data_IF_680085759765
#
_entry.id   IF_680085759765
#
_cell.length_a   1.000
_cell.length_b   1.000
_cell.length_c   1.000
_cell.angle_alpha   90.00
_cell.angle_beta   90.00
_cell.angle_gamma   90.00
#
_symmetry.space_group_name_H-M   'P 1'
#
loop_
_entity.id
_entity.type
_entity.pdbx_description
1 polymer ?
#
# COMPACT_ATOMS: atom_id res chain seq x y z
N UNK A 1 15.09 -6.11 8.21
CA UNK A 1 15.99 -5.23 6.98
C UNK A 1 15.66 -6.25 5.70
N UNK A 2 15.05 -5.59 4.48
CA UNK A 2 15.10 -6.76 3.36
C UNK A 2 16.17 -5.69 2.13
N UNK A 3 16.84 -6.71 1.69
CA UNK A 3 18.25 -5.65 1.01
C UNK A 3 17.71 -6.87 -0.51
N UNK A 4 18.21 -5.29 -1.39
CA UNK A 4 18.25 -6.03 -2.88
C UNK A 4 19.41 -5.89 -3.36
N UNK A 5 20.48 -6.40 -3.69
CA UNK A 5 22.19 -6.29 -3.64
C UNK A 5 22.38 -6.47 -5.57
N UNK A 6 22.70 -5.43 -6.02
CA UNK A 6 22.95 -5.67 -7.42
C UNK A 6 24.67 -5.55 -7.76
N UNK A 7 25.37 -6.07 -8.25
CA UNK A 7 26.66 -6.05 -8.45
C UNK A 7 26.81 -6.21 -10.15
N UNK A 8 27.01 -5.02 -10.63
CA UNK A 8 27.57 -4.83 -11.94
C UNK A 8 29.15 -4.62 -12.23
N UNK A 9 29.45 -5.38 -13.19
CA UNK A 9 30.47 -5.84 -13.50
C UNK A 9 31.27 -5.34 -14.97
N UNK A 10 32.23 -4.23 -15.05
CA UNK A 10 32.52 -3.60 -16.46
C UNK A 10 33.63 -4.84 -16.95
N UNK A 11 34.20 -6.02 -16.34
CA UNK A 11 34.16 -7.17 -17.25
C UNK A 11 34.34 -8.09 -16.86
N UNK A 12 34.29 -9.40 -17.71
CA UNK A 12 34.36 -10.69 -16.78
C UNK A 12 35.25 -10.94 -15.54
N UNK A 13 34.54 -10.73 -14.35
CA UNK A 13 35.74 -11.34 -12.93
C UNK A 13 34.65 -12.30 -11.97
N UNK A 14 35.39 -12.86 -11.13
CA UNK A 14 35.13 -14.09 -10.09
C UNK A 14 34.88 -12.97 -8.87
N UNK A 15 33.94 -13.31 -8.36
CA UNK A 15 33.42 -12.58 -6.70
C UNK A 15 33.08 -13.65 -5.88
N UNK A 16 33.21 -13.19 -4.90
CA UNK A 16 32.83 -13.61 -3.45
C UNK A 16 31.88 -12.63 -3.01
N UNK A 17 30.48 -13.04 -2.31
CA UNK A 17 29.67 -12.01 -1.59
C UNK A 17 29.17 -12.26 -0.20
N UNK A 18 29.18 -11.75 0.19
CA UNK A 18 28.43 -11.97 2.15
C UNK A 18 27.78 -10.70 2.35
N UNK A 19 26.89 -11.09 3.34
CA UNK A 19 26.10 -9.74 3.87
C UNK A 19 26.30 -10.81 5.58
N UNK A 20 27.42 -10.18 6.46
CA UNK A 20 27.04 -10.47 7.96
C UNK A 20 26.08 -10.60 8.36
N UNK A 21 25.58 -11.75 8.85
CA UNK A 21 24.39 -11.90 9.94
C UNK A 21 23.33 -11.84 9.30
N UNK A 22 23.16 -11.92 7.75
CA UNK A 22 21.82 -11.74 7.03
C UNK A 22 21.53 -13.41 6.46
N UNK A 23 20.37 -13.62 5.98
CA UNK A 23 20.46 -14.84 5.55
C UNK A 23 20.33 -14.20 4.07
N UNK A 24 21.23 -14.91 3.23
CA UNK A 24 21.28 -14.39 1.69
C UNK A 24 20.47 -15.48 0.82
N UNK A 25 20.12 -15.37 -0.28
CA UNK A 25 19.59 -15.76 -1.72
C UNK A 25 19.87 -15.28 -2.96
N UNK A 26 20.38 -15.75 -3.83
CA UNK A 26 20.30 -15.47 -5.44
C UNK A 26 18.52 -14.99 -5.86
N UNK A 27 18.63 -14.15 -6.55
CA UNK A 27 17.01 -13.71 -7.35
C UNK A 27 16.93 -14.68 -7.99
N UNK A 28 16.17 -15.26 -8.28
CA UNK A 28 15.49 -16.17 -9.68
C UNK A 28 14.96 -15.22 -10.81
N UNK A 29 16.32 -15.10 -11.74
CA UNK A 29 15.79 -14.23 -12.97
C UNK A 29 14.48 -14.51 -13.45
N UNK A 30 13.13 -13.80 -13.88
CA UNK A 30 12.16 -13.94 -14.93
C UNK A 30 12.47 -15.21 -15.37
N UNK A 31 11.38 -16.21 -15.49
CA UNK A 31 11.28 -17.33 -16.53
C UNK A 31 11.10 -16.06 -17.77
N UNK A 32 12.01 -16.45 -19.17
CA UNK A 32 11.61 -15.75 -19.76
C UNK A 32 10.50 -17.15 -20.90
N UNK A 33 8.74 -16.32 -20.12
CA UNK A 33 7.51 -17.02 -21.13
C UNK A 33 7.47 -15.59 -22.44
N UNK A 34 8.45 -16.11 -23.45
CA UNK A 34 8.30 -15.38 -24.65
C UNK A 34 9.83 -16.00 -25.69
N UNK A 35 9.53 -16.56 -26.29
CA UNK A 35 10.65 -17.40 -27.33
C UNK A 35 11.19 -16.22 -27.89
N UNK A 36 11.91 -15.19 -27.96
CA UNK A 36 13.15 -14.74 -28.55
C UNK A 36 14.70 -15.26 -28.77
N UNK A 37 14.84 -16.02 -29.70
CA UNK A 37 16.36 -16.72 -29.61
C UNK A 37 17.54 -15.91 -29.75
N UNK A 38 17.68 -15.34 -29.43
CA UNK A 38 18.99 -14.27 -29.53
C UNK A 38 19.24 -14.00 -27.92
N UNK A 39 19.30 -13.95 -26.84
CA UNK A 39 19.40 -14.02 -25.84
C UNK A 39 19.59 -14.87 -24.78
N UNK A 40 20.86 -15.69 -25.27
CA UNK A 40 21.16 -16.56 -24.26
C UNK A 40 22.52 -16.07 -23.41
N UNK A 41 21.54 -15.43 -22.34
CA UNK A 41 22.17 -15.09 -21.43
C UNK A 41 23.08 -16.15 -20.46
N UNK A 42 24.68 -15.95 -20.34
CA UNK A 42 25.00 -17.02 -19.83
C UNK A 42 25.23 -16.60 -18.17
N UNK A 43 24.23 -17.85 -17.95
CA UNK A 43 23.45 -17.31 -16.27
C UNK A 43 25.03 -17.63 -15.13
N UNK A 44 25.18 -16.74 -14.26
CA UNK A 44 26.37 -17.04 -13.36
C UNK A 44 25.20 -17.46 -12.10
N UNK A 45 24.67 -18.62 -12.09
CA UNK A 45 24.25 -18.95 -10.57
C UNK A 45 25.19 -19.33 -9.63
N UNK A 46 24.85 -18.87 -8.84
CA UNK A 46 26.25 -17.95 -8.00
C UNK A 46 25.72 -19.29 -6.93
N UNK A 47 26.50 -19.74 -5.97
CA UNK A 47 26.26 -21.36 -5.66
C UNK A 47 26.22 -20.16 -4.11
N UNK A 48 25.10 -20.83 -3.07
CA UNK A 48 25.17 -20.25 -1.79
C UNK A 48 25.36 -21.24 -0.90
N UNK A 49 26.69 -20.78 0.06
CA UNK A 49 27.23 -21.27 0.99
C UNK A 49 26.54 -21.05 2.38
N UNK A 50 26.35 -22.10 3.15
CA UNK A 50 25.54 -21.49 4.56
C UNK A 50 27.05 -22.29 5.35
N UNK A 51 27.62 -21.37 5.91
CA UNK A 51 29.01 -21.86 7.15
C UNK A 51 28.46 -21.11 8.54
N UNK A 52 29.07 -20.43 8.84
CA UNK A 52 28.91 -19.41 10.01
C UNK A 52 28.00 -18.60 9.52
N UNK A 53 28.27 -17.84 8.25
CA UNK A 53 27.66 -17.07 7.46
C UNK A 53 26.72 -17.64 6.00
N UNK A 54 26.00 -16.64 6.10
CA UNK A 54 25.41 -17.06 4.44
C UNK A 54 26.19 -16.16 3.23
N UNK A 55 27.30 -16.66 2.42
CA UNK A 55 28.13 -16.10 0.77
C UNK A 55 27.65 -17.43 -0.43
N UNK A 56 27.78 -16.17 -1.27
CA UNK A 56 27.55 -16.59 -2.82
C UNK A 56 29.37 -16.60 -2.71
N UNK A 57 29.58 -17.80 -3.09
CA UNK A 57 30.94 -18.09 -3.42
C UNK A 57 31.37 -18.40 -4.93
N UNK A 58 31.74 -18.06 -5.53
CA UNK A 58 33.02 -18.09 -6.73
C UNK A 58 32.03 -17.98 -7.75
N UNK A 59 31.37 -16.77 -7.81
CA UNK A 59 30.36 -16.75 -8.87
C UNK A 59 30.81 -15.67 -9.80
N UNK A 60 30.67 -16.02 -11.43
CA UNK A 60 31.19 -15.05 -12.15
C UNK A 60 30.03 -14.03 -13.00
N UNK A 61 31.30 -13.11 -12.55
CA UNK A 61 30.38 -11.74 -13.20
C UNK A 61 30.16 -11.14 -14.55
N UNK A 62 29.66 -11.80 -15.47
CA UNK A 62 30.30 -11.06 -17.29
C UNK A 62 30.09 -9.35 -17.41
N UNK A 63 30.74 -8.98 -18.50
CA UNK A 63 30.45 -7.46 -18.59
C UNK A 63 29.40 -7.77 -19.28
N UNK A 64 28.87 -6.20 -18.82
CA UNK A 64 27.19 -5.98 -18.89
C UNK A 64 26.18 -6.91 -18.02
N UNK A 65 26.49 -7.76 -17.34
CA UNK A 65 25.38 -8.27 -16.64
C UNK A 65 25.77 -8.04 -14.90
N UNK A 66 24.27 -8.31 -14.30
CA UNK A 66 24.47 -8.39 -13.17
C UNK A 66 23.96 -9.16 -12.30
N UNK A 67 24.93 -9.96 -10.98
CA UNK A 67 24.65 -10.38 -9.81
C UNK A 67 23.98 -10.01 -9.20
N UNK A 68 22.20 -10.92 -9.23
CA UNK A 68 21.40 -9.94 -8.09
C UNK A 68 21.14 -11.10 -7.07
N UNK A 69 21.12 -10.31 -5.36
CA UNK A 69 20.77 -11.27 -4.01
C UNK A 69 19.93 -10.38 -3.34
N UNK A 70 19.35 -11.35 -2.72
CA UNK A 70 18.18 -10.58 -1.52
C UNK A 70 19.27 -11.00 -0.43
N UNK A 71 18.71 -10.47 0.62
CA UNK A 71 19.22 -10.58 1.85
C UNK A 71 18.09 -10.31 2.83
N UNK A 72 18.26 -10.93 4.02
CA UNK A 72 17.21 -10.56 5.44
C UNK A 72 17.74 -10.96 6.52
N UNK A 73 17.57 -9.53 7.22
CA UNK A 73 18.46 -9.40 8.29
C UNK A 73 17.72 -8.51 9.50
N UNK A 74 18.37 -8.45 10.80
CA UNK A 74 17.31 -7.95 11.90
C UNK A 74 18.47 -6.69 12.11
N UNK A 75 18.01 -5.14 12.54
CA UNK A 75 19.22 -4.77 12.96
C UNK A 75 18.47 -3.90 14.34
N UNK A 76 19.22 -3.37 15.20
CA UNK A 76 18.58 -2.42 15.90
C UNK A 76 17.67 -1.16 15.56
N UNK A 77 16.77 -1.01 16.40
CA UNK A 77 15.93 0.03 15.41
C UNK A 77 16.31 1.25 15.73
N UNK A 78 16.93 2.30 14.81
CA UNK A 78 17.23 3.75 14.87
C UNK A 78 16.94 4.76 15.53
N UNK A 79 17.77 5.38 16.28
CA UNK A 79 17.46 6.03 17.02
C UNK A 79 15.94 7.54 16.52
N UNK A 80 15.34 7.23 15.90
CA UNK A 80 14.18 7.96 15.60
C UNK A 80 12.94 7.56 16.15
N UNK A 81 12.48 8.43 16.36
CA UNK A 81 11.34 8.34 17.12
C UNK A 81 10.15 9.49 16.70
N UNK A 82 8.88 9.86 17.79
CA UNK A 82 7.95 11.00 17.01
C UNK A 82 6.67 10.32 17.94
N UNK A 83 5.85 11.26 17.79
CA UNK A 83 4.23 11.09 19.04
C UNK A 83 3.83 12.08 17.33
N UNK A 84 2.38 11.69 17.85
CA UNK A 84 1.20 11.86 16.73
C UNK A 84 -0.15 11.90 17.64
N UNK A 85 -0.80 12.99 17.32
CA UNK A 85 -2.34 13.01 17.24
C UNK A 85 -3.35 13.20 16.50
N UNK A 86 -4.42 12.20 16.45
CA UNK A 86 -5.15 12.40 15.42
C UNK A 86 -6.70 12.78 15.83
N UNK A 87 -7.15 14.11 15.37
CA UNK A 87 -8.41 14.37 16.17
C UNK A 87 -9.58 15.11 15.29
N UNK A 88 -10.48 14.79 15.04
CA UNK A 88 -11.72 15.05 14.37
C UNK A 88 -11.38 16.52 14.28
N UNK A 89 -12.21 17.07 12.77
CA UNK A 89 -12.27 18.52 12.15
C UNK A 89 -13.52 19.00 13.11
N UNK A 90 -13.26 20.38 13.89
CA UNK A 90 -14.98 21.03 14.47
C UNK A 90 -15.85 21.43 13.38
N UNK A 91 -15.22 21.46 12.14
CA UNK A 91 -15.99 22.38 10.82
C UNK A 91 -16.67 21.87 9.34
N UNK A 92 -15.68 20.57 9.46
CA UNK A 92 -15.72 19.61 8.46
C UNK A 92 -15.93 17.97 8.65
N UNK A 93 -17.31 17.63 8.86
CA UNK A 93 -17.90 16.41 9.34
C UNK A 93 -16.98 15.37 8.47
N UNK A 94 -16.40 14.15 9.20
CA UNK A 94 -15.20 13.32 8.60
C UNK A 94 -13.65 13.36 8.19
N UNK A 95 -13.84 14.87 8.00
CA UNK A 95 -12.00 15.23 8.21
C UNK A 95 -11.98 15.46 9.87
N UNK A 96 -9.99 14.44 9.60
CA UNK A 96 -9.79 14.58 10.75
C UNK A 96 -8.36 15.70 10.75
N UNK A 97 -8.06 16.15 11.69
CA UNK A 97 -6.47 16.79 11.71
C UNK A 97 -5.73 16.06 12.83
N UNK A 98 -4.11 15.84 12.16
CA UNK A 98 -3.17 15.13 12.49
C UNK A 98 -1.94 16.45 13.23
N UNK A 99 -1.60 15.93 14.13
CA UNK A 99 -0.26 17.01 14.54
C UNK A 99 0.51 15.92 15.55
N UNK A 100 1.80 16.15 15.27
CA UNK A 100 2.73 15.89 15.97
C UNK A 100 4.44 16.32 15.60
N UNK A 101 5.06 15.38 16.27
CA UNK A 101 6.17 16.05 16.40
C UNK A 101 7.45 14.53 16.28
N UNK A 102 8.56 14.75 15.14
CA UNK A 102 9.59 13.54 15.08
C UNK A 102 10.90 14.60 15.29
N UNK A 103 11.74 13.23 16.17
CA UNK A 103 13.10 13.78 16.41
C UNK A 103 13.92 12.77 15.67
N UNK A 104 15.59 13.09 14.97
CA UNK A 104 16.41 11.98 14.92
C UNK A 104 17.10 12.39 16.21
N UNK A 105 17.74 11.03 17.29
CA UNK A 105 18.81 10.92 17.71
C UNK A 105 19.29 10.23 17.12
N UNK A 106 19.78 9.28 16.20
CA UNK A 106 20.70 8.69 15.24
C UNK A 106 21.81 9.57 14.77
N UNK A 107 22.61 8.67 14.40
CA UNK A 107 23.91 9.08 14.17
C UNK A 107 23.61 9.37 12.25
N UNK A 108 22.78 9.19 11.49
CA UNK A 108 22.44 9.37 10.34
C UNK A 108 21.87 10.72 10.04
N UNK A 109 21.82 11.58 8.68
CA UNK A 109 20.40 12.34 8.42
C UNK A 109 19.22 11.64 7.27
N UNK A 110 18.21 11.74 7.52
CA UNK A 110 17.14 10.82 6.74
C UNK A 110 17.00 12.05 5.69
N UNK A 111 16.87 12.35 4.74
CA UNK A 111 16.69 12.74 3.56
C UNK A 111 15.28 12.59 2.74
N UNK A 112 15.04 13.91 2.41
CA UNK A 112 13.39 13.87 1.71
C UNK A 112 12.59 13.00 2.84
N UNK A 113 12.29 13.87 4.51
CA UNK A 113 11.27 13.09 5.13
C UNK A 113 10.10 13.50 4.40
N UNK A 114 8.94 12.54 4.43
CA UNK A 114 7.97 12.49 4.48
C UNK A 114 7.11 11.69 5.67
N UNK A 115 6.42 12.41 6.55
CA UNK A 115 4.92 11.68 7.10
C UNK A 115 3.91 11.36 6.10
N UNK A 116 3.65 9.91 6.23
CA UNK A 116 2.68 9.38 5.98
C UNK A 116 1.27 8.95 6.76
N UNK A 117 0.29 9.47 6.40
CA UNK A 117 -1.19 8.69 7.33
C UNK A 117 -1.76 8.52 6.14
N UNK A 118 -3.26 7.57 6.60
CA UNK A 118 -4.18 7.48 5.82
C UNK A 118 -4.77 8.73 5.21
N UNK A 119 -5.42 8.52 4.23
CA UNK A 119 -5.75 9.84 3.03
C UNK A 119 -4.61 10.72 2.79
N UNK A 120 -3.65 10.76 3.04
CA UNK A 120 -2.75 12.31 2.97
C UNK A 120 -1.10 11.82 3.02
N UNK A 121 -0.26 12.77 3.04
CA UNK A 121 1.64 12.93 3.32
C UNK A 121 1.86 13.81 3.28
N UNK A 122 3.02 14.32 4.05
CA UNK A 122 3.32 15.68 4.52
C UNK A 122 4.63 15.70 4.36
N UNK A 123 5.66 16.23 3.75
CA UNK A 123 7.06 16.32 3.20
C UNK A 123 7.36 17.62 3.66
N UNK A 124 7.90 16.66 4.82
CA UNK A 124 9.28 18.45 5.43
C UNK A 124 10.22 18.86 4.38
N UNK A 125 10.44 20.09 4.86
CA UNK A 125 11.09 21.00 3.69
C UNK A 125 12.82 20.80 3.67
N UNK A 126 13.21 20.23 5.04
CA UNK A 126 14.53 19.94 5.34
C UNK A 126 14.89 18.92 5.40
N UNK A 127 15.92 18.09 5.43
CA UNK A 127 16.59 16.54 5.62
C UNK A 127 16.39 16.45 7.15
N UNK A 128 15.91 15.69 8.00
CA UNK A 128 15.96 15.33 9.12
C UNK A 128 17.44 15.49 9.67
N UNK A 129 18.19 16.14 10.23
CA UNK A 129 19.60 16.02 10.67
C UNK A 129 20.07 14.91 11.90
N UNK A 130 20.91 14.54 12.50
CA UNK A 130 21.23 14.36 13.40
C UNK A 130 21.06 15.15 14.80
N UNK A 131 19.91 15.04 15.85
CA UNK A 131 19.40 16.15 16.77
C UNK A 131 18.53 17.21 16.07
N UNK A 132 17.54 16.89 15.36
CA UNK A 132 16.91 18.11 14.48
C UNK A 132 15.37 17.15 15.35
N UNK A 133 14.16 18.06 15.75
CA UNK A 133 12.97 18.05 16.04
C UNK A 133 12.09 18.77 15.19
N UNK A 134 11.13 18.11 14.68
CA UNK A 134 10.31 18.99 13.95
C UNK A 134 8.95 18.94 13.44
N UNK A 135 7.97 19.80 14.02
CA UNK A 135 6.82 19.60 14.35
C UNK A 135 6.00 19.20 12.91
N UNK A 136 4.77 18.66 12.71
CA UNK A 136 4.36 18.71 12.00
C UNK A 136 2.17 18.43 11.74
N UNK A 137 2.08 19.20 10.81
CA UNK A 137 -0.10 19.03 10.64
C UNK A 137 0.14 18.74 9.20
N UNK A 138 -1.11 18.16 9.19
CA UNK A 138 -1.79 17.41 8.21
C UNK A 138 -3.18 17.52 8.41
N UNK A 139 -3.73 17.52 7.04
CA UNK A 139 -5.75 16.83 7.06
C UNK A 139 -5.72 15.75 6.61
N UNK A 140 -6.40 15.11 7.78
CA UNK A 140 -7.34 14.17 7.05
C UNK A 140 -8.32 13.95 6.23
N UNK A 141 -8.61 13.89 4.91
CA UNK A 141 -9.89 14.36 4.19
C UNK A 141 -11.16 13.58 4.47
N UNK A 142 -10.93 12.02 4.81
CA UNK A 142 -12.14 11.08 5.58
C UNK A 142 -12.58 10.56 3.78
N UNK A 143 -12.43 10.79 2.56
CA UNK A 143 -12.70 11.01 1.47
C UNK A 143 -12.29 9.44 0.62
N UNK A 144 -11.19 8.86 1.22
CA UNK A 144 -10.42 8.14 0.58
C UNK A 144 -11.33 6.72 0.42
N UNK A 145 -10.90 5.98 -0.94
CA UNK A 145 -11.15 4.55 -0.80
C UNK A 145 -11.21 3.87 0.76
N UNK A 146 -12.05 2.70 1.40
CA UNK A 146 -11.48 1.75 2.31
C UNK A 146 -10.50 0.80 1.97
N UNK A 147 -9.42 0.25 2.83
CA UNK A 147 -8.15 -0.40 2.11
C UNK A 147 -8.54 -2.25 2.05
N UNK A 148 -8.54 -2.64 1.33
CA UNK A 148 -8.50 -4.59 1.41
C UNK A 148 -7.80 -4.61 2.68
N UNK A 149 -8.64 -5.81 3.68
CA UNK A 149 -8.25 -6.04 4.91
C UNK A 149 -7.18 -7.14 5.00
N UNK A 150 -7.49 -8.02 3.31
CA UNK A 150 -6.66 -8.84 2.89
C UNK A 150 -6.33 -8.42 1.17
N UNK A 151 -4.79 -8.34 1.16
CA UNK A 151 -4.64 -8.24 -0.68
C UNK A 151 -4.89 -9.74 -1.00
N UNK A 152 -5.51 -9.78 -1.79
CA UNK A 152 -5.87 -10.91 -2.87
C UNK A 152 -5.45 -10.89 -4.28
N UNK A 153 -3.95 -10.98 -4.54
CA UNK A 153 -3.37 -10.86 -6.16
C UNK A 153 -4.82 -11.70 -7.50
N UNK A 154 -5.34 -10.48 -7.75
CA UNK A 154 -6.14 -10.86 -8.89
C UNK A 154 -5.72 -12.27 -9.81
N UNK A 155 -6.26 -13.59 -9.99
CA UNK A 155 -5.98 -14.56 -10.81
C UNK A 155 -6.08 -14.61 -11.90
N UNK A 156 -7.13 -13.53 -12.23
CA UNK A 156 -7.61 -13.46 -13.83
C UNK A 156 -6.62 -12.00 -14.16
N UNK A 157 -5.63 -10.92 -13.19
CA UNK A 157 -5.19 -10.08 -13.69
C UNK A 157 -3.53 -10.62 -14.55
N UNK A 158 -3.55 -11.94 -14.21
CA UNK A 158 -2.06 -12.55 -14.28
C UNK A 158 -2.37 -13.46 -15.47
N UNK A 159 -3.29 -13.34 -16.47
CA UNK A 159 -3.75 -13.85 -17.76
C UNK A 159 -3.60 -12.39 -18.38
N UNK A 160 -4.37 -11.42 -18.02
CA UNK A 160 -4.42 -10.46 -18.70
C UNK A 160 -3.44 -9.56 -18.01
N UNK A 161 -2.74 -9.63 -18.36
CA UNK A 161 -1.31 -8.79 -17.66
C UNK A 161 -1.62 -7.12 -17.87
N UNK A 162 -1.87 -6.55 -16.67
CA UNK A 162 -2.64 -4.71 -16.77
C UNK A 162 -0.80 -4.56 -17.77
N UNK A 163 -1.00 -3.43 -18.24
CA UNK A 163 0.65 -3.32 -18.26
C UNK A 163 1.38 -2.74 -16.67
N UNK A 164 2.21 -2.39 -16.63
CA UNK A 164 2.91 -2.39 -15.63
C UNK A 164 2.44 -0.96 -15.18
N UNK A 165 2.39 0.19 -16.35
CA UNK A 165 2.23 1.55 -16.39
C UNK A 165 0.38 1.40 -15.92
N UNK A 166 -0.64 0.37 -15.99
CA UNK A 166 -1.88 0.57 -15.12
C UNK A 166 -1.74 0.21 -13.83
N UNK A 167 -0.39 -0.66 -13.21
CA UNK A 167 -0.81 -1.08 -11.66
C UNK A 167 -0.31 0.07 -11.07
N UNK A 168 1.07 0.49 -11.30
CA UNK A 168 2.12 2.43 -11.22
C UNK A 168 0.90 3.22 -11.33
N UNK A 169 -0.17 3.66 -11.86
CA UNK A 169 -1.43 4.45 -12.06
C UNK A 169 -2.23 4.82 -10.32
N UNK A 170 -1.52 3.70 -9.99
CA UNK A 170 -2.59 3.57 -8.55
C UNK A 170 -1.59 3.37 -6.98
N UNK A 171 -0.76 3.71 -7.58
CA UNK A 171 0.47 3.94 -6.48
C UNK A 171 0.62 5.00 -5.57
N UNK A 172 -0.03 5.68 -4.86
CA UNK A 172 -0.14 6.59 -4.04
C UNK A 172 1.17 6.46 -3.16
N UNK A 173 1.23 5.81 -2.38
CA UNK A 173 1.96 5.56 -1.37
C UNK A 173 3.85 5.65 -1.95
N UNK A 174 3.73 4.69 -3.54
CA UNK A 174 5.10 5.18 -4.02
C UNK A 174 5.19 7.00 -4.53
N UNK A 175 3.91 7.42 -4.60
CA UNK A 175 4.06 9.01 -4.95
C UNK A 175 4.39 9.93 -4.28
N UNK A 176 3.87 9.52 -3.03
CA UNK A 176 3.73 9.99 -1.79
C UNK A 176 5.29 10.42 -1.39
N UNK A 177 5.99 9.38 -1.21
CA UNK A 177 7.42 8.96 -0.94
C UNK A 177 8.42 9.41 -1.86
N UNK A 178 8.61 9.56 -3.25
CA UNK A 178 9.16 10.18 -4.19
C UNK A 178 8.61 11.49 -4.67
N UNK A 179 7.69 11.58 -4.35
CA UNK A 179 7.06 13.40 -4.41
C UNK A 179 6.35 13.27 -6.22
N UNK A 180 4.93 13.88 -6.57
CA UNK A 180 4.55 13.81 -7.73
C UNK A 180 5.46 14.02 -9.03
N UNK A 181 6.69 15.21 -8.75
CA UNK A 181 7.15 15.63 -9.76
C UNK A 181 8.45 14.43 -10.19
N UNK A 182 9.23 13.38 -9.75
CA UNK A 182 9.43 12.20 -9.18
C UNK A 182 8.76 10.95 -9.69
N UNK A 183 8.00 11.11 -9.52
CA UNK A 183 6.82 9.78 -9.93
C UNK A 183 6.79 9.80 -11.66
N UNK A 184 7.48 8.61 -12.36
CA UNK A 184 6.99 8.87 -13.14
C UNK A 184 5.85 7.32 -13.79
N UNK A 185 4.74 7.55 -14.10
CA UNK A 185 3.57 6.88 -14.40
C UNK A 185 4.08 5.85 -15.77
N UNK A 186 5.28 6.55 -16.53
CA UNK A 186 5.35 5.31 -17.72
C UNK A 186 7.09 5.25 -17.47
N UNK A 187 7.04 4.50 -16.48
CA UNK A 187 8.53 4.09 -16.29
C UNK A 187 9.11 2.86 -17.49
N UNK A 188 8.74 2.40 -18.15
CA UNK A 188 9.27 1.40 -19.32
C UNK A 188 9.08 2.26 -20.07
N UNK A 189 9.19 3.53 -20.03
CA UNK A 189 9.46 4.25 -21.70
C UNK A 189 10.69 4.07 -21.91
N UNK A 190 11.22 3.78 -23.54
CA UNK A 190 12.43 3.31 -23.96
C UNK A 190 13.02 5.15 -24.13
N UNK A 191 12.24 5.60 -23.98
CA UNK A 191 13.32 6.81 -23.93
C UNK A 191 13.43 7.95 -22.34
N UNK A 192 14.55 7.16 -22.35
CA UNK A 192 15.06 7.53 -20.15
C UNK A 192 15.28 8.93 -20.81
N UNK A 193 15.48 9.47 -19.77
CA UNK A 193 16.70 10.43 -19.14
C UNK A 193 17.56 9.90 -18.24
N UNK A 194 18.93 10.31 -19.07
CA UNK A 194 20.04 9.80 -18.76
C UNK A 194 20.68 10.58 -17.42
N UNK A 195 20.41 11.56 -17.39
CA UNK A 195 20.31 12.08 -15.97
C UNK A 195 20.58 11.44 -14.59
N UNK A 196 21.48 11.64 -14.07
CA UNK A 196 21.70 11.44 -12.67
C UNK A 196 21.02 11.34 -11.29
N UNK A 197 19.98 12.21 -11.75
CA UNK A 197 18.72 12.40 -10.41
C UNK A 197 17.55 11.48 -11.29
N UNK A 198 17.09 11.58 -12.58
CA UNK A 198 15.88 10.46 -13.50
C UNK A 198 16.86 9.73 -13.17
N UNK A 199 17.82 8.98 -13.24
CA UNK A 199 18.13 7.65 -13.06
C UNK A 199 17.95 6.99 -11.75
N UNK A 200 18.40 7.91 -10.83
CA UNK A 200 18.23 7.83 -9.21
C UNK A 200 16.83 7.82 -8.88
N UNK A 201 15.87 8.47 -9.23
CA UNK A 201 14.35 8.54 -8.99
C UNK A 201 13.93 7.31 -9.40
N UNK A 202 14.28 6.54 -10.98
CA UNK A 202 13.71 5.78 -11.50
C UNK A 202 14.26 4.28 -11.00
N UNK A 203 14.59 4.82 -10.07
CA UNK A 203 15.97 2.92 -9.27
C UNK A 203 15.13 3.43 -7.73
N UNK A 204 14.78 3.99 -7.15
CA UNK A 204 13.94 4.42 -5.97
C UNK A 204 12.41 4.16 -6.36
N UNK A 205 12.10 4.54 -7.40
CA UNK A 205 10.72 3.84 -7.73
C UNK A 205 10.40 2.60 -8.04
N UNK A 206 11.55 2.18 -8.39
CA UNK A 206 11.23 0.41 -8.85
C UNK A 206 11.72 -0.40 -7.41
N UNK A 207 12.51 0.30 -6.68
CA UNK A 207 12.77 -0.37 -5.20
C UNK A 207 10.99 -0.20 -4.33
N UNK A 208 10.30 0.84 -4.43
CA UNK A 208 9.33 1.03 -3.96
C UNK A 208 8.28 0.11 -4.55
N UNK A 209 7.75 -0.11 -6.03
CA UNK A 209 7.52 -0.71 -6.38
C UNK A 209 6.94 -2.28 -6.11
N UNK A 210 8.05 -2.18 -5.82
CA UNK A 210 8.53 -3.63 -5.69
C UNK A 210 7.83 -4.49 -4.45
N UNK A 211 7.79 -3.47 -3.33
CA UNK A 211 7.45 -3.63 -1.75
C UNK A 211 5.83 -2.85 -1.48
N UNK A 212 5.55 -1.68 -2.37
CA UNK A 212 4.58 -1.32 -1.69
C UNK A 212 3.18 -1.52 -2.83
N UNK A 213 1.79 -2.24 -2.39
CA UNK A 213 1.07 -2.08 -3.04
C UNK A 213 -0.32 -1.72 -2.44
N UNK A 214 -0.92 -0.61 -3.55
CA UNK A 214 -1.90 0.35 -2.82
C UNK A 214 -2.87 0.09 -3.79
N UNK A 215 -3.85 -1.56 -3.53
CA UNK A 215 -4.67 -2.08 -4.57
C UNK A 215 -5.82 -1.26 -4.40
N UNK A 216 -6.30 -0.83 -5.25
CA UNK A 216 -8.06 0.01 -5.96
C UNK A 216 -7.64 1.58 -5.30
N UNK A 217 -6.33 1.93 -5.17
CA UNK A 217 -6.09 3.46 -4.66
C UNK A 217 -6.41 3.54 -3.51
N UNK A 218 -6.34 2.57 -2.63
CA UNK A 218 -6.66 3.10 -0.81
C UNK A 218 -5.00 2.97 -0.72
N UNK A 219 -4.56 3.75 0.36
CA UNK A 219 -3.22 3.61 0.14
C UNK A 219 -2.85 2.48 1.51
N UNK A 220 -3.77 1.97 2.48
CA UNK A 220 -3.88 0.80 3.34
C UNK A 220 -3.38 1.21 4.23
N UNK A 221 -2.58 2.33 4.92
CA UNK A 221 -2.47 2.62 6.07
C UNK A 221 -3.05 2.70 7.25
N UNK A 222 -4.20 2.23 7.73
CA UNK A 222 -4.98 1.83 8.39
C UNK A 222 -5.36 3.24 9.57
N UNK A 223 -4.73 3.54 10.91
CA UNK A 223 -4.55 4.66 11.65
C UNK A 223 -3.28 5.14 12.33
N UNK A 224 -2.32 3.89 11.29
CA UNK A 224 -0.97 4.32 11.64
C UNK A 224 -0.58 5.31 10.99
N UNK A 225 0.73 5.90 11.42
CA UNK A 225 1.04 7.81 10.81
C UNK A 225 3.08 6.76 10.84
N UNK A 226 3.47 7.12 9.80
CA UNK A 226 4.47 6.74 9.70
C UNK A 226 5.36 7.80 9.10
N UNK A 227 6.86 7.92 9.65
CA UNK A 227 7.97 8.80 9.38
C UNK A 227 8.44 7.61 8.07
N UNK A 228 8.84 8.34 6.74
CA UNK A 228 9.59 7.61 5.87
C UNK A 228 10.76 8.72 5.11
N UNK A 229 11.85 7.78 4.85
CA UNK A 229 12.80 8.58 4.37
C UNK A 229 13.88 7.79 3.71
N UNK A 230 14.63 8.39 3.40
CA UNK A 230 15.98 7.49 2.28
C UNK A 230 17.55 8.43 3.04
N UNK A 231 18.06 7.29 3.01
CA UNK A 231 19.39 7.31 3.74
C UNK A 231 20.66 6.89 2.64
N UNK A 232 21.81 7.53 2.33
CA UNK A 232 22.75 6.70 1.19
C UNK A 232 24.01 6.11 2.06
N UNK A 233 23.52 5.41 3.09
CA UNK A 233 24.24 4.42 3.54
C UNK A 233 23.51 2.69 3.96
N UNK A 234 24.20 2.08 3.85
CA UNK A 234 23.50 0.52 3.67
C UNK A 234 23.65 0.19 5.89
N UNK A 235 22.58 0.07 6.33
CA UNK A 235 22.68 -0.59 7.48
C UNK A 235 23.36 -1.98 7.80
N UNK A 236 23.61 -2.69 6.63
CA UNK A 236 24.15 -3.70 6.83
C UNK A 236 25.55 -4.18 5.88
N UNK A 237 26.49 -3.99 6.46
CA UNK A 237 27.99 -4.39 6.46
C UNK A 237 28.12 -5.43 4.95
N UNK A 238 28.70 -5.17 3.93
CA UNK A 238 28.35 -6.08 2.69
C UNK A 238 29.82 -6.57 2.43
N UNK A 239 30.30 -7.41 2.22
CA UNK A 239 31.23 -8.06 1.66
C UNK A 239 31.78 -8.77 0.63
N UNK A 240 32.48 -7.55 -0.09
CA UNK A 240 32.81 -8.16 -1.82
C UNK A 240 34.75 -8.34 -1.98
N UNK A 241 34.86 -9.75 -2.05
CA UNK A 241 36.21 -9.65 -3.10
C UNK A 241 35.92 -10.18 -4.21
N UNK A 242 37.52 -10.34 -4.75
CA UNK A 242 37.63 -10.74 -6.56
C UNK A 242 38.01 -9.78 -7.00
N UNK A 243 37.50 -7.72 -6.80
CA UNK A 243 38.30 -6.65 -7.35
C UNK A 243 37.78 -5.46 -6.44
N UNK A 244 38.48 -4.68 -6.98
CA UNK A 244 38.14 -3.35 -6.09
C UNK A 244 36.27 -2.81 -6.83
N UNK A 245 35.96 -2.49 -5.77
CA UNK A 245 33.95 -2.11 -6.04
C UNK A 245 34.29 -0.65 -5.10
N UNK A 246 32.90 -0.31 -5.56
CA UNK A 246 32.30 0.84 -4.49
C UNK A 246 30.92 0.70 -4.45
N UNK A 247 30.68 0.68 -2.83
CA UNK A 247 29.10 0.86 -3.10
C UNK A 247 28.25 2.34 -3.43
N UNK A 248 27.18 1.94 -3.72
CA UNK A 248 26.17 2.47 -4.04
C UNK A 248 24.87 2.58 -3.21
N UNK A 249 25.09 2.65 -1.72
CA UNK A 249 23.82 2.38 -1.24
C UNK A 249 22.53 3.03 -1.37
N UNK A 250 21.42 2.65 -0.77
CA UNK A 250 20.13 3.88 -0.38
C UNK A 250 19.49 2.74 0.18
N UNK A 251 18.88 3.55 1.42
CA UNK A 251 17.97 2.64 2.54
C UNK A 251 16.91 3.45 2.62
N UNK A 252 15.63 3.33 2.89
CA UNK A 252 14.39 3.63 3.02
C UNK A 252 14.33 3.08 4.59
N UNK A 253 13.94 4.20 5.40
CA UNK A 253 13.44 3.51 6.70
C UNK A 253 12.44 3.79 6.04
N UNK A 254 10.95 3.15 7.44
CA UNK A 254 9.52 3.48 7.47
C UNK A 254 9.60 3.25 9.18
N UNK A 255 9.32 4.30 9.45
CA UNK A 255 8.88 4.35 11.02
C UNK A 255 7.81 4.59 10.94
N UNK A 256 6.95 3.70 12.60
CA UNK A 256 5.57 4.33 12.68
C UNK A 256 6.15 4.68 14.00
N UNK A 257 5.88 6.13 13.95
CA UNK A 257 4.85 6.82 15.07
C UNK A 257 4.07 6.41 16.01
N UNK A 258 3.96 6.86 17.35
CA UNK A 258 3.39 6.58 18.94
C UNK A 258 2.50 7.29 18.21
N UNK A 259 1.48 6.86 18.04
CA UNK A 259 -0.34 7.60 17.42
C UNK A 259 -0.99 7.17 18.57
N UNK A 260 -1.71 8.41 18.95
CA UNK A 260 -2.72 8.48 20.17
C UNK A 260 -4.22 9.31 19.03
N UNK A 261 -5.42 8.66 18.92
CA UNK A 261 -6.82 9.43 18.07
C UNK A 261 -7.50 9.71 19.65
N UNK A 262 -7.71 11.14 19.28
CA UNK A 262 -8.36 11.93 20.79
C UNK A 262 -9.84 11.97 20.28
N UNK A 263 -10.49 11.21 20.94
CA UNK A 263 -11.88 11.40 20.67
C UNK A 263 -12.89 11.89 21.74
N UNK A 264 -13.37 13.06 20.97
CA UNK A 264 -14.68 13.62 21.70
C UNK A 264 -15.51 12.96 22.03
N UNK A 265 -16.52 13.50 23.27
CA UNK A 265 -17.80 13.20 23.48
C UNK A 265 -19.07 13.58 22.76
N UNK A 266 -18.48 13.81 21.75
CA UNK A 266 -19.92 14.06 20.52
C UNK A 266 -20.22 13.20 19.72
N UNK A 267 -21.02 13.19 19.05
CA UNK A 267 -21.35 12.46 17.82
C UNK A 267 -20.48 12.21 16.88
N UNK A 268 -19.07 11.30 15.79
CA UNK A 268 -18.34 11.71 15.43
C UNK A 268 -19.10 10.57 13.73
N UNK A 269 -18.20 11.32 12.62
CA UNK A 269 -18.74 9.93 12.06
C UNK A 269 -17.42 9.08 11.91
N UNK A 270 -17.73 7.68 11.48
CA UNK A 270 -16.28 7.06 11.15
C UNK A 270 -16.67 7.24 9.00
N UNK A 271 -15.48 7.99 8.59
CA UNK A 271 -15.89 8.25 7.13
C UNK A 271 -15.64 6.33 6.40
N UNK A 272 -15.81 6.37 5.42
CA UNK A 272 -15.02 5.09 4.17
C UNK A 272 -14.09 4.50 4.98
N UNK A 273 -12.78 5.95 4.58
CA UNK A 273 -11.25 5.21 4.55
C UNK A 273 -11.32 4.73 5.74
N UNK A 274 -11.91 4.99 6.98
CA UNK A 274 -11.68 4.51 8.34
C UNK A 274 -12.12 2.61 8.34
N UNK A 275 -12.61 2.48 7.20
CA UNK A 275 -13.20 1.14 6.92
C UNK A 275 -12.19 -0.06 6.27
N UNK A 276 -11.44 -1.06 6.86
CA UNK A 276 -11.43 -2.20 5.89
C UNK A 276 -12.22 -2.92 5.33
N UNK A 277 -12.02 -3.96 4.28
CA UNK A 277 -13.10 -4.38 3.27
C UNK A 277 -12.38 -6.00 2.93
N UNK A 278 -13.24 -6.87 3.08
CA UNK A 278 -13.56 -8.48 2.35
C UNK A 278 -14.26 -9.11 1.53
N UNK A 279 -13.80 -9.35 0.91
CA UNK A 279 -14.78 -10.10 -0.45
C UNK A 279 -15.55 -11.64 0.32
N UNK A 280 -16.05 -11.81 0.52
CA UNK A 280 -16.54 -13.22 1.14
C UNK A 280 -17.14 -13.75 0.51
N UNK A 281 -18.00 -13.57 -0.76
CA UNK A 281 -17.91 -14.74 -1.70
C UNK A 281 -18.76 -13.56 -3.31
N UNK A 282 -18.69 -14.54 -3.95
CA UNK A 282 -18.79 -14.24 -5.62
C UNK A 282 -19.28 -15.64 -6.31
N UNK A 283 -20.04 -15.17 -7.08
CA UNK A 283 -20.51 -16.21 -8.46
C UNK A 283 -20.09 -16.02 -9.99
N UNK A 284 -19.17 -14.90 -9.95
CA UNK A 284 -18.33 -14.40 -11.23
C UNK A 284 -17.06 -14.84 -11.43
N UNK A 285 -16.40 -14.34 -12.25
CA UNK A 285 -15.05 -14.56 -12.35
C UNK A 285 -14.32 -13.76 -12.41
N UNK A 286 -14.96 -12.59 -12.26
CA UNK A 286 -13.75 -11.44 -12.26
C UNK A 286 -13.26 -11.01 -11.14
N UNK A 287 -12.56 -10.04 -11.26
CA UNK A 287 -11.66 -9.34 -10.12
C UNK A 287 -12.96 -7.88 -9.48
N UNK A 288 -13.40 -8.88 -8.16
CA UNK A 288 -13.90 -7.70 -7.45
C UNK A 288 -13.68 -6.96 -6.45
N UNK A 289 -13.68 -5.62 -6.51
CA UNK A 289 -13.13 -4.63 -5.62
C UNK A 289 -14.72 -3.80 -5.33
N UNK A 290 -14.88 -3.00 -4.28
CA UNK A 290 -15.61 -1.89 -4.17
C UNK A 290 -15.65 -0.70 -5.05
N UNK A 291 -14.61 -0.63 -5.73
CA UNK A 291 -14.15 0.41 -6.47
C UNK A 291 -14.45 -0.26 -8.42
N UNK A 292 -14.76 0.56 -9.17
CA UNK A 292 -14.77 0.40 -10.42
C UNK A 292 -15.29 -1.06 -10.95
N UNK A 293 -16.47 -1.31 -10.35
CA UNK A 293 -16.88 -2.31 -10.32
C UNK A 293 -17.81 -2.81 -11.32
N UNK A 294 -18.03 -4.28 -11.73
CA UNK A 294 -19.04 -4.26 -13.22
C UNK A 294 -19.18 -6.22 -12.63
N UNK A 295 -20.85 -5.84 -12.17
CA UNK A 295 -21.34 -7.73 -12.66
C UNK A 295 -22.00 -7.51 -13.60
N UNK A 296 -20.96 -8.71 -14.45
CA UNK A 296 -21.92 -9.02 -15.48
C UNK A 296 -23.73 -9.91 -14.62
N UNK A 297 -24.37 -10.24 -16.16
CA UNK A 297 -25.79 -10.80 -15.46
C UNK A 297 -25.56 -11.57 -14.98
N UNK A 298 -26.62 -11.99 -13.77
CA UNK A 298 -26.59 -12.94 -12.70
C UNK A 298 -25.10 -13.16 -11.72
N UNK A 299 -24.20 -12.36 -11.98
CA UNK A 299 -23.32 -12.13 -11.12
C UNK A 299 -23.61 -11.56 -10.13
N UNK A 300 -23.27 -12.12 -8.32
CA UNK A 300 -23.38 -11.77 -6.86
C UNK A 300 -22.45 -11.74 -6.47
N UNK A 301 -21.95 -10.65 -5.67
CA UNK A 301 -21.01 -10.26 -4.71
C UNK A 301 -21.30 -9.98 -3.12
N UNK A 302 -20.40 -10.41 -2.47
CA UNK A 302 -20.65 -10.12 -1.03
C UNK A 302 -19.30 -9.70 -0.36
N UNK A 303 -19.52 -8.43 0.13
CA UNK A 303 -18.65 -7.42 0.94
C UNK A 303 -18.66 -7.56 2.24
N UNK A 304 -17.96 -7.76 3.19
CA UNK A 304 -17.49 -7.19 4.21
C UNK A 304 -17.00 -5.74 4.39
N UNK A 305 -17.60 -5.08 4.95
CA UNK A 305 -17.01 -3.94 5.37
C UNK A 305 -16.44 -4.11 7.23
N UNK A 306 -15.83 -3.39 7.53
CA UNK A 306 -15.12 -3.55 9.07
C UNK A 306 -14.38 -2.59 9.88
N UNK A 307 -14.55 -1.27 10.57
CA UNK A 307 -13.99 -0.68 11.30
C UNK A 307 -12.63 -1.24 11.31
N UNK A 308 -11.80 0.07 11.44
CA UNK A 308 -10.15 -0.07 11.87
C UNK A 308 -10.21 -0.01 13.41
N UNK A 309 -9.67 -0.60 14.15
CA UNK A 309 -9.53 -1.36 15.51
C UNK A 309 -10.28 0.09 16.42
N UNK A 310 -9.41 1.82 15.72
CA UNK A 310 -9.37 2.58 17.12
C UNK A 310 -10.97 3.98 16.09
N UNK A 311 -11.72 3.01 15.31
CA UNK A 311 -12.75 3.60 14.49
C UNK A 311 -14.24 2.61 14.94
N UNK A 312 -13.85 1.43 15.64
CA UNK A 312 -15.28 0.93 16.47
C UNK A 312 -16.09 1.91 17.34
N UNK A 313 -17.16 2.17 16.85
CA UNK A 313 -18.20 3.02 17.63
C UNK A 313 -18.67 1.84 19.02
N UNK A 314 -18.51 3.05 19.96
CA UNK A 314 -19.26 1.97 21.47
C UNK A 314 -20.88 2.10 21.04
N UNK A 315 -21.28 2.65 20.16
CA UNK A 315 -22.67 2.95 19.68
C UNK A 315 -22.55 3.86 18.30
N UNK A 316 -23.46 3.02 17.36
CA UNK A 316 -23.62 3.32 16.26
C UNK A 316 -25.37 4.13 16.13
N UNK A 317 -25.57 5.58 15.87
CA UNK A 317 -26.65 6.33 15.41
C UNK A 317 -27.52 6.04 14.05
N UNK A 318 -26.03 6.26 12.93
CA UNK A 318 -26.53 6.03 11.97
C UNK A 318 -25.26 5.58 11.38
N UNK A 319 -26.36 4.69 10.02
CA UNK A 319 -25.42 3.86 9.14
C UNK A 319 -25.60 4.21 7.50
N UNK A 320 -24.45 4.40 6.70
CA UNK A 320 -24.90 5.09 5.40
C UNK A 320 -24.28 3.98 4.25
N UNK A 321 -25.09 3.93 3.72
CA UNK A 321 -23.93 3.50 2.24
C UNK A 321 -23.77 4.86 1.28
N UNK A 322 -22.78 4.78 0.74
CA UNK A 322 -21.73 5.54 -0.14
C UNK A 322 -21.66 4.77 -1.42
N UNK A 323 -21.96 5.35 -2.76
CA UNK A 323 -22.31 5.03 -3.82
C UNK A 323 -21.53 6.19 -4.93
N UNK A 324 -20.61 6.22 -5.68
CA UNK A 324 -20.21 6.70 -6.85
C UNK A 324 -20.45 6.22 -7.74
N UNK A 325 -20.50 6.96 -8.90
CA UNK A 325 -20.60 6.74 -10.29
C UNK A 325 -21.65 5.24 -10.56
N UNK A 326 -22.75 5.62 -10.48
CA UNK A 326 -23.63 4.36 -10.58
C UNK A 326 -24.15 4.48 -11.85
N UNK A 327 -23.33 3.50 -12.96
CA UNK A 327 -24.25 3.44 -13.97
C UNK A 327 -24.96 2.12 -14.38
N UNK A 328 -26.10 2.13 -13.75
CA UNK A 328 -26.91 0.83 -14.45
C UNK A 328 -28.26 1.30 -15.10
N UNK A 329 -28.97 0.06 -15.91
CA UNK A 329 -29.78 0.55 -16.72
C UNK A 329 -31.23 0.81 -16.12
N UNK A 330 -31.13 1.18 -14.91
CA UNK A 330 -31.98 1.32 -14.11
C UNK A 330 -31.71 2.61 -13.07
N UNK A 331 -32.86 3.52 -12.74
CA UNK A 331 -32.62 4.51 -11.91
C UNK A 331 -32.40 3.87 -10.00
N UNK A 332 -32.21 2.51 -9.59
CA UNK A 332 -31.78 2.24 -8.14
C UNK A 332 -30.69 1.41 -8.48
N UNK A 333 -30.10 0.88 -7.52
CA UNK A 333 -29.34 -0.31 -6.98
C UNK A 333 -29.95 -0.96 -6.14
N UNK A 334 -29.89 -2.45 -6.48
CA UNK A 334 -30.53 -3.38 -5.56
C UNK A 334 -28.98 -3.41 -4.84
N UNK A 335 -29.09 -3.34 -3.58
CA UNK A 335 -28.29 -3.51 -2.65
C UNK A 335 -28.86 -4.37 -1.20
N UNK A 336 -28.15 -5.41 -1.09
CA UNK A 336 -28.53 -5.84 0.36
C UNK A 336 -27.72 -6.05 1.54
N UNK A 337 -28.25 -5.56 2.24
CA UNK A 337 -27.55 -5.77 3.63
C UNK A 337 -27.84 -7.11 4.95
N UNK A 338 -27.06 -7.32 5.27
CA UNK A 338 -26.87 -9.35 5.88
C UNK A 338 -27.42 -8.07 7.28
N UNK A 339 -28.89 -8.82 7.96
CA UNK A 339 -29.34 -8.89 8.96
C UNK A 339 -29.12 -9.83 10.33
N UNK A 340 -28.18 -9.36 11.00
CA UNK A 340 -27.44 -10.63 11.74
C UNK A 340 -28.07 -11.46 13.19
N UNK A 341 -29.51 -10.33 13.15
CA UNK A 341 -30.00 -10.81 14.33
C UNK A 341 -31.34 -11.91 13.47
N UNK A 342 -31.82 -12.07 12.22
CA UNK A 342 -32.22 -12.48 11.68
C UNK A 342 -31.48 -13.68 10.51
N UNK A 343 -30.80 -13.35 10.19
CA UNK A 343 -29.72 -14.40 9.65
C UNK A 343 -30.64 -14.55 8.44
N UNK A 344 -30.72 -13.09 7.59
CA UNK A 344 -31.55 -13.19 5.95
C UNK A 344 -31.15 -12.11 5.21
N UNK A 345 -30.77 -11.88 4.24
CA UNK A 345 -30.45 -10.36 3.32
C UNK A 345 -31.84 -9.51 3.31
N UNK A 346 -31.55 -8.39 3.67
CA UNK A 346 -33.00 -7.10 3.30
C UNK A 346 -32.48 -6.68 2.23
N UNK A 347 -33.30 -6.57 1.62
CA UNK A 347 -32.96 -6.03 -0.28
C UNK A 347 -33.14 -4.62 0.64
N UNK A 348 -32.46 -3.61 -0.26
CA UNK A 348 -32.35 -1.97 -0.63
C UNK A 348 -32.98 -1.23 -2.08
N UNK A 349 -33.49 -0.65 -2.81
CA UNK A 349 -33.49 0.17 -3.61
C UNK A 349 -33.15 1.48 -3.23
N UNK A 350 -31.22 1.48 -3.34
CA UNK A 350 -31.00 2.93 -3.13
C UNK A 350 -30.54 3.69 -4.39
N UNK A 351 -30.82 4.97 -4.17
CA UNK A 351 -30.78 6.38 -5.06
C UNK A 351 -30.08 7.27 -4.39
N UNK A 352 -28.92 7.66 -5.27
CA UNK A 352 -28.30 8.51 -4.74
C UNK A 352 -26.88 8.68 -4.51
N UNK A 353 -26.54 9.42 -4.23
CA UNK A 353 -24.79 8.80 -3.73
C UNK A 353 -24.56 8.83 -2.32
N UNK A 354 -25.48 9.14 -1.14
CA UNK A 354 -25.16 8.68 0.19
C UNK A 354 -27.08 8.58 0.94
N UNK A 355 -26.73 7.01 0.85
CA UNK A 355 -27.99 6.77 1.41
C UNK A 355 -27.91 5.95 3.07
N UNK A 356 -29.09 6.87 3.50
CA UNK A 356 -29.48 6.17 5.08
C UNK A 356 -29.94 5.15 5.35
N UNK A 357 -29.62 4.25 6.36
CA UNK A 357 -30.50 2.68 6.50
C UNK A 357 -31.18 2.87 7.38
N UNK A 358 -32.36 2.75 7.28
CA UNK A 358 -33.59 3.01 8.46
C UNK A 358 -33.13 1.56 9.16
N UNK A 359 -33.49 1.97 10.68
CA UNK A 359 -33.38 0.62 11.37
C UNK A 359 -32.11 -0.37 11.34
N UNK A 360 -31.37 0.80 11.55
CA UNK A 360 -29.69 0.80 10.99
C UNK A 360 -29.04 -1.06 12.21
N UNK A 361 -29.62 -0.98 13.16
CA UNK A 361 -28.72 -1.41 14.46
C UNK A 361 -28.74 -3.40 13.81
N UNK A 362 -29.92 -3.80 13.40
CA UNK A 362 -30.07 -4.86 12.73
C UNK A 362 -29.19 -5.65 11.48
N UNK A 363 -28.56 -4.74 11.24
CA UNK A 363 -27.34 -4.75 9.77
C UNK A 363 -26.07 -4.33 10.61
N UNK A 364 -25.80 -4.05 11.84
CA UNK A 364 -24.63 -3.85 12.44
C UNK A 364 -24.27 -4.97 13.31
N UNK A 365 -23.35 -5.63 12.83
CA UNK A 365 -22.01 -6.56 13.32
C UNK A 365 -21.08 -6.33 14.86
N UNK A 366 -20.81 -7.87 14.76
CA UNK A 366 -19.27 -7.31 15.80
C UNK A 366 -18.79 -6.65 15.06
N UNK A 367 -18.12 -5.79 16.09
CA UNK A 367 -17.02 -4.41 15.51
C UNK A 367 -17.56 -3.81 14.69
N UNK A 368 -18.73 -3.37 14.98
CA UNK A 368 -19.59 -2.83 13.80
C UNK A 368 -19.07 -3.30 12.42
N UNK A 369 -18.76 -4.43 11.84
CA UNK A 369 -19.25 -4.60 10.65
C UNK A 369 -20.33 -4.94 10.13
N UNK A 370 -20.36 -4.06 8.41
CA UNK A 370 -21.30 -4.36 7.94
C UNK A 370 -21.16 -5.11 6.60
N UNK A 371 -22.17 -5.99 6.26
CA UNK A 371 -22.16 -7.21 4.89
C UNK A 371 -23.00 -6.59 4.07
N UNK A 372 -22.70 -6.41 2.95
CA UNK A 372 -23.19 -6.23 1.88
C UNK A 372 -23.56 -6.88 0.87
N UNK A 373 -23.99 -6.66 -0.11
CA UNK A 373 -24.34 -7.98 -1.50
C UNK A 373 -25.09 -6.61 -2.33
N UNK A 374 -24.65 -7.11 -3.38
CA UNK A 374 -25.20 -6.55 -4.91
C UNK A 374 -25.26 -8.02 -5.76
N UNK A 375 -26.10 -7.41 -6.69
CA UNK A 375 -26.83 -8.38 -7.60
C UNK A 375 -27.01 -7.89 -8.83
N UNK A 376 -26.44 -8.27 -10.15
CA UNK A 376 -27.05 -7.97 -11.62
C UNK A 376 -28.06 -9.05 -11.37
N UNK A 377 -29.19 -8.04 -12.42
CA UNK A 377 -30.71 -8.67 -12.21
C UNK A 377 -30.78 -8.96 -13.87
N UNK A 378 -31.73 -10.05 -14.02
CA UNK A 378 -31.46 -10.60 -15.16
C UNK A 378 -31.83 -9.48 -16.63
N UNK A 379 -32.44 -8.77 -16.21
CA UNK A 379 -33.39 -7.50 -17.20
C UNK A 379 -32.81 -6.94 -17.59
N UNK A 380 -31.43 -5.99 -16.62
CA UNK A 380 -30.77 -4.89 -16.98
C UNK A 380 -29.42 -4.26 -17.83
N UNK A 381 -28.69 -5.79 -18.35
CA UNK A 381 -27.55 -5.41 -18.87
C UNK A 381 -26.46 -5.74 -17.46
N UNK A 382 -25.69 -5.11 -17.86
CA UNK A 382 -24.22 -5.10 -16.59
C UNK A 382 -24.37 -4.03 -16.17
N UNK A 383 -24.00 -4.17 -14.61
CA UNK A 383 -24.04 -3.33 -13.69
C UNK A 383 -22.63 -2.53 -13.33
N UNK A 384 -22.86 -1.38 -13.51
CA UNK A 384 -21.03 -0.38 -13.13
C UNK A 384 -21.47 0.17 -11.53
N UNK A 385 -20.47 -0.18 -10.81
CA UNK A 385 -20.61 0.74 -9.49
C UNK A 385 -18.80 1.26 -9.54
N UNK A 386 -18.77 2.70 -9.57
CA UNK A 386 -17.56 3.24 -9.30
C UNK A 386 -17.42 3.17 -7.66
N UNK A 387 -18.03 3.10 -6.64
CA UNK A 387 -17.68 2.89 -5.58
C UNK A 387 -18.75 2.77 -4.90
N UNK A 388 -18.57 1.52 -3.74
CA UNK A 388 -19.97 1.18 -2.86
C UNK A 388 -18.42 0.93 -1.77
N UNK A 389 -18.73 2.05 -0.52
CA UNK A 389 -18.43 2.33 0.90
C UNK A 389 -19.42 2.25 1.69
N UNK A 390 -19.21 1.94 3.27
CA UNK A 390 -20.22 2.44 4.38
C UNK A 390 -19.17 3.82 5.18
N UNK A 391 -20.15 4.21 5.77
CA UNK A 391 -19.86 5.23 7.27
C UNK A 391 -20.82 4.94 7.91
N UNK A 392 -20.59 5.24 9.44
CA UNK A 392 -21.12 5.43 10.31
C UNK A 392 -20.90 6.01 11.42
N UNK A 393 -21.79 7.06 11.55
CA UNK A 393 -22.09 8.23 12.71
C UNK A 393 -22.45 7.57 14.26
N UNK A 394 -21.74 7.68 15.50
CA UNK A 394 -22.24 7.48 16.75
C UNK A 394 -21.30 7.59 17.49
N UNK A 395 -20.82 7.59 18.85
CA UNK A 395 -19.95 7.44 19.96
C UNK A 395 -18.86 6.85 19.95
N UNK A 396 -17.83 6.65 20.82
CA UNK A 396 -16.76 6.30 21.13
C UNK A 396 -16.96 5.62 22.57
N UNK A 397 -16.45 4.76 22.78
CA UNK A 397 -16.67 4.17 24.66
C UNK A 397 -16.04 5.42 25.55
N UNK A 398 -16.38 5.57 26.66
CA UNK A 398 -15.96 6.74 27.54
C UNK A 398 -15.01 6.28 28.53
#
# INVERSE_FOLDING_TARGET
VETVAGLLSPRRAQYDFSIPDATLRSLPLPRQIGGNLIATSAQSRAEIRQSDQFRAESFTVDASFLGEFTAVSTIPRPDIQGQASIVDDPQIEGQQRLRGAVSNESDFTLNEPVILARGASFRLEEPLAPGDVVDFELTLPGEEPPAPTLYRASTFNAVRNPSLVARLATEQTVVDLLGGERFNANIDSPFIDDSRESLESRRRQLFLSSFVADPYGASGRGSGVYLAGWTEASPLDSELTGAEWRPQDTTLYIIELNTERITGNGLTLVSADQFGWTLQSTTGLGDFSPFDMRLDQDEEIQLRYTPIADAVLSQVEDLYLVLNNISSGGRFLPVSLWDWGAQTWVSFDVSGERYRVADHERFIGPQNAVQVRLRAEETGGFMRVGQLAIEQRGYFER
#
